data_IF_341906716969
#
_entry.id   IF_341906716969
#
_cell.length_a   1.000
_cell.length_b   1.000
_cell.length_c   1.000
_cell.angle_alpha   90.00
_cell.angle_beta   90.00
_cell.angle_gamma   90.00
#
_symmetry.space_group_name_H-M   'P 1'
#
loop_
_entity.id
_entity.type
_entity.pdbx_description
1 polymer ?
#
# COMPACT_ATOMS: atom_id res chain seq x y z
N UNK A 1 -22.11 -5.58 -16.01
CA UNK A 1 -22.15 -4.41 -16.32
C UNK A 1 -20.51 -4.05 -16.02
N UNK A 2 -19.65 -4.14 -17.05
CA UNK A 2 -18.37 -3.84 -16.91
C UNK A 2 -17.69 -2.09 -16.33
N UNK A 3 -17.50 -2.50 -15.28
CA UNK A 3 -17.08 -0.54 -14.55
C UNK A 3 -16.02 0.04 -15.49
N UNK A 4 -16.24 1.30 -15.75
CA UNK A 4 -14.98 1.87 -16.54
C UNK A 4 -13.64 1.69 -15.92
N UNK A 5 -13.89 1.84 -14.58
CA UNK A 5 -12.39 1.42 -13.75
C UNK A 5 -11.53 -0.08 -13.99
N UNK A 6 -12.54 -1.00 -14.40
CA UNK A 6 -11.98 -2.37 -15.16
C UNK A 6 -11.06 -2.50 -16.40
N UNK A 7 -11.60 -1.16 -17.24
CA UNK A 7 -10.89 -1.13 -18.38
C UNK A 7 -9.06 -0.59 -18.46
N UNK A 8 -8.95 -1.51 -18.50
CA UNK A 8 -6.82 -1.06 -18.92
C UNK A 8 -7.00 -0.08 -19.72
N UNK A 9 -5.64 1.18 -19.64
CA UNK A 9 -5.57 1.75 -20.51
C UNK A 9 -4.77 1.48 -21.39
N UNK A 10 -4.33 0.85 -21.29
CA UNK A 10 -3.28 -0.46 -22.68
C UNK A 10 -4.35 -1.10 -24.01
N UNK A 11 -5.65 -1.95 -23.36
CA UNK A 11 -6.69 -1.53 -24.60
C UNK A 11 -6.90 -0.29 -25.26
N UNK A 12 -7.34 0.24 -24.90
CA UNK A 12 -7.68 1.78 -25.14
C UNK A 12 -6.84 2.45 -26.41
N UNK A 13 -7.96 2.50 -27.72
CA UNK A 13 -7.40 3.15 -28.66
C UNK A 13 -7.40 4.69 -28.60
N UNK A 14 -9.47 4.87 -28.52
CA UNK A 14 -9.25 6.63 -28.34
C UNK A 14 -10.41 5.93 -27.48
N UNK A 15 -11.11 7.54 -26.56
CA UNK A 15 -11.75 7.88 -25.90
C UNK A 15 -12.61 9.27 -26.65
N UNK A 16 -13.52 9.15 -26.96
CA UNK A 16 -14.56 10.12 -26.94
C UNK A 16 -15.40 10.39 -26.08
N UNK A 17 -15.58 11.78 -26.20
CA UNK A 17 -16.83 12.15 -24.87
C UNK A 17 -17.89 12.70 -25.58
N UNK A 18 -18.78 12.52 -25.81
CA UNK A 18 -19.99 13.18 -26.21
C UNK A 18 -21.28 13.68 -25.07
N UNK A 19 -21.12 14.57 -25.96
CA UNK A 19 -21.97 15.80 -25.46
C UNK A 19 -23.50 15.34 -25.15
N UNK A 20 -24.66 15.57 -24.35
CA UNK A 20 -26.00 15.40 -24.12
C UNK A 20 -26.62 15.27 -25.27
N UNK A 21 -26.86 16.18 -26.28
CA UNK A 21 -26.97 16.27 -27.14
C UNK A 21 -27.06 15.40 -28.39
N UNK A 22 -25.60 15.21 -28.20
CA UNK A 22 -24.91 14.45 -29.79
C UNK A 22 -25.27 12.90 -29.01
N UNK A 23 -24.97 12.98 -27.58
CA UNK A 23 -25.16 11.04 -26.78
C UNK A 23 -26.56 10.55 -27.08
N UNK A 24 -27.43 12.09 -27.05
CA UNK A 24 -28.90 11.74 -27.18
C UNK A 24 -29.65 11.06 -28.52
N UNK A 25 -29.01 11.66 -29.28
CA UNK A 25 -29.01 10.86 -30.73
C UNK A 25 -28.81 9.55 -30.85
N UNK A 26 -27.16 9.08 -30.75
CA UNK A 26 -27.19 8.08 -30.98
C UNK A 26 -28.00 7.01 -29.48
N UNK A 27 -27.82 7.50 -28.24
CA UNK A 27 -28.52 6.39 -27.51
C UNK A 27 -29.98 6.77 -26.71
N UNK A 28 -30.43 7.50 -27.71
CA UNK A 28 -31.98 7.97 -27.04
C UNK A 28 -31.53 8.85 -25.65
N UNK A 29 -33.13 8.19 -24.67
CA UNK A 29 -33.13 8.84 -23.05
C UNK A 29 -31.66 8.45 -22.37
N UNK A 30 -31.24 7.57 -22.78
CA UNK A 30 -29.91 7.39 -21.83
C UNK A 30 -28.78 7.78 -22.13
N UNK A 31 -28.54 8.51 -23.24
CA UNK A 31 -27.59 9.61 -23.68
C UNK A 31 -27.87 11.20 -23.08
N UNK A 32 -28.60 11.57 -22.61
CA UNK A 32 -29.13 12.68 -22.06
C UNK A 32 -28.07 13.90 -21.06
N UNK A 33 -27.26 12.53 -20.18
CA UNK A 33 -26.27 13.24 -19.73
C UNK A 33 -24.96 13.04 -20.33
N UNK A 34 -25.13 13.17 -21.58
CA UNK A 34 -23.48 12.60 -22.57
C UNK A 34 -23.05 10.93 -22.15
N UNK A 35 -22.55 10.85 -22.81
CA UNK A 35 -22.13 9.38 -23.34
C UNK A 35 -20.32 9.31 -23.55
N UNK A 36 -19.26 8.60 -22.76
CA UNK A 36 -18.02 8.39 -23.06
C UNK A 36 -17.96 7.23 -24.10
N UNK A 37 -17.25 7.28 -25.09
CA UNK A 37 -17.46 5.93 -26.07
C UNK A 37 -15.43 5.69 -26.14
N UNK A 38 -15.63 3.77 -25.60
CA UNK A 38 -14.62 3.76 -25.51
C UNK A 38 -14.33 3.11 -26.84
N UNK A 39 -13.31 2.88 -27.84
CA UNK A 39 -12.53 2.19 -28.59
C UNK A 39 -11.72 1.34 -28.62
N UNK A 40 -11.75 0.02 -28.19
CA UNK A 40 -11.13 -0.62 -28.15
C UNK A 40 -9.58 -0.72 -29.21
N UNK A 41 -8.12 -0.92 -28.77
CA UNK A 41 -7.38 -1.43 -30.07
C UNK A 41 -7.41 -2.47 -30.74
N UNK A 42 -6.98 -2.83 -31.90
CA UNK A 42 -7.25 -3.95 -33.04
C UNK A 42 -5.97 -4.09 -33.81
N UNK A 43 -5.87 -5.20 -34.23
CA UNK A 43 -4.22 -5.42 -34.79
C UNK A 43 -4.66 -4.44 -35.94
N UNK A 44 -3.58 -3.59 -36.26
CA UNK A 44 -3.63 -2.61 -37.42
C UNK A 44 -2.19 -3.28 -38.41
N UNK A 45 -1.55 -3.97 -38.43
CA UNK A 45 -0.51 -4.08 -39.47
C UNK A 45 -0.65 -5.52 -39.86
N UNK A 46 -0.57 -5.79 -40.65
CA UNK A 46 -0.18 -7.30 -41.50
C UNK A 46 1.19 -7.95 -40.79
N UNK A 47 0.24 -9.27 -40.42
CA UNK A 47 1.43 -10.36 -39.44
C UNK A 47 1.50 -10.06 -38.01
N UNK A 48 2.26 -10.48 -37.62
CA UNK A 48 2.03 -10.75 -35.89
C UNK A 48 3.09 -9.96 -35.39
N UNK A 49 2.89 -9.18 -33.88
CA UNK A 49 3.56 -7.74 -33.54
C UNK A 49 2.95 -8.21 -32.02
N UNK A 50 4.21 -8.53 -31.27
CA UNK A 50 4.20 -8.69 -29.74
C UNK A 50 4.80 -7.50 -29.49
N UNK A 51 4.42 -6.77 -28.08
CA UNK A 51 5.24 -6.12 -27.70
C UNK A 51 4.71 -6.01 -25.75
N UNK A 52 5.99 -5.77 -25.25
CA UNK A 52 5.90 -6.09 -23.88
C UNK A 52 6.31 -4.20 -22.91
N UNK A 53 5.51 -4.16 -21.86
CA UNK A 53 6.03 -2.49 -21.54
C UNK A 53 5.71 -3.02 -20.23
N UNK A 54 6.97 -2.75 -19.40
CA UNK A 54 7.18 -2.21 -18.15
C UNK A 54 7.25 -1.26 -17.26
N UNK A 55 6.52 -0.73 -16.33
CA UNK A 55 6.70 0.29 -15.59
C UNK A 55 6.83 -0.23 -14.45
N UNK A 56 7.96 0.67 -13.54
CA UNK A 56 8.46 0.39 -12.52
C UNK A 56 8.91 1.57 -11.71
N UNK A 57 8.03 2.07 -10.25
CA UNK A 57 8.20 3.37 -9.80
C UNK A 57 8.47 2.90 -8.09
N UNK A 58 9.48 3.63 -8.12
CA UNK A 58 9.94 3.18 -6.27
C UNK A 58 9.99 4.13 -5.35
N UNK A 59 9.12 4.16 -4.47
CA UNK A 59 9.07 5.17 -3.43
C UNK A 59 9.38 4.98 -2.44
N UNK A 60 11.24 5.87 -2.29
CA UNK A 60 11.89 5.80 -1.31
C UNK A 60 12.10 7.21 -0.71
N UNK A 61 12.09 7.05 0.63
CA UNK A 61 12.35 8.48 1.24
C UNK A 61 10.65 9.25 1.90
N UNK A 62 10.89 9.55 2.92
CA UNK A 62 9.26 10.10 2.92
C UNK A 62 9.44 11.72 3.07
N UNK A 63 8.54 12.10 2.09
CA UNK A 63 8.76 13.25 1.74
C UNK A 63 8.10 14.00 2.94
N UNK A 64 7.21 13.88 3.43
CA UNK A 64 6.62 14.64 4.13
C UNK A 64 6.41 13.85 5.73
N UNK A 65 7.19 13.33 6.24
CA UNK A 65 7.30 12.96 7.91
C UNK A 65 7.46 14.51 8.45
N UNK A 66 6.48 14.91 9.62
CA UNK A 66 6.91 15.76 10.40
C UNK A 66 8.22 15.45 11.08
N UNK A 67 8.88 16.38 11.49
CA UNK A 67 10.58 16.81 11.75
C UNK A 67 9.69 16.53 13.54
N UNK A 68 10.35 15.28 13.86
CA UNK A 68 10.01 15.11 15.73
C UNK A 68 11.87 15.23 17.05
N UNK A 69 11.32 16.04 17.54
CA UNK A 69 12.42 15.98 18.53
C UNK A 69 12.64 15.00 19.40
N UNK A 70 14.14 14.59 18.93
CA UNK A 70 14.75 13.74 19.55
C UNK A 70 15.63 14.17 20.89
N UNK A 71 15.45 14.81 21.80
CA UNK A 71 16.19 15.31 22.77
C UNK A 71 15.77 14.70 24.48
N UNK A 72 14.42 14.60 24.38
CA UNK A 72 13.56 14.31 25.96
C UNK A 72 12.76 13.33 25.24
N UNK A 73 12.45 12.32 26.22
CA UNK A 73 11.58 11.38 25.62
C UNK A 73 10.51 11.50 26.84
N UNK A 74 9.46 10.39 27.05
CA UNK A 74 7.84 10.43 27.72
C UNK A 74 8.01 10.96 28.91
N UNK A 75 7.36 11.45 29.48
CA UNK A 75 7.66 12.00 30.81
C UNK A 75 7.37 13.95 31.24
N UNK A 76 7.29 14.21 32.20
CA UNK A 76 7.12 15.57 32.60
C UNK A 76 8.11 15.71 33.81
N UNK A 77 8.90 16.98 33.97
CA UNK A 77 9.71 17.13 34.64
C UNK A 77 11.29 16.62 34.72
N UNK A 78 11.10 16.33 33.70
CA UNK A 78 13.41 15.35 33.85
C UNK A 78 12.51 14.14 33.99
N UNK A 79 11.38 13.58 34.62
CA UNK A 79 11.03 12.07 35.04
C UNK A 79 10.04 11.42 34.10
N UNK A 80 10.78 10.41 33.78
CA UNK A 80 10.15 9.29 33.02
C UNK A 80 8.54 8.76 33.76
N UNK A 81 7.82 8.91 33.02
CA UNK A 81 6.47 8.38 33.33
C UNK A 81 5.84 7.66 32.53
N UNK A 82 5.11 6.31 32.67
CA UNK A 82 4.33 5.69 31.30
C UNK A 82 3.19 5.68 32.24
N UNK A 83 2.20 5.50 31.10
CA UNK A 83 0.59 5.48 31.44
C UNK A 83 -0.09 4.45 32.12
N UNK A 84 0.76 3.34 32.14
CA UNK A 84 -0.01 2.14 32.94
C UNK A 84 0.23 2.42 34.44
N UNK A 85 0.76 3.23 35.02
CA UNK A 85 0.86 3.70 36.19
C UNK A 85 1.92 2.92 36.84
N UNK A 86 2.08 1.94 36.36
CA UNK A 86 2.83 0.16 36.80
C UNK A 86 3.92 0.37 37.01
N UNK A 87 5.48 1.18 36.42
CA UNK A 87 6.00 1.04 36.42
C UNK A 87 6.50 2.58 36.52
N UNK A 88 6.22 3.50 37.63
CA UNK A 88 6.51 4.45 38.18
C UNK A 88 5.95 6.02 37.42
N UNK A 89 5.39 5.46 36.03
CA UNK A 89 4.09 6.64 35.39
C UNK A 89 2.63 6.71 36.75
N UNK A 90 2.69 7.72 36.96
CA UNK A 90 1.53 7.87 38.16
C UNK A 90 0.08 8.60 37.23
N UNK A 91 0.71 9.84 35.98
CA UNK A 91 -0.62 9.60 35.27
C UNK A 91 -0.12 9.42 33.42
N UNK A 92 -1.16 9.55 32.71
CA UNK A 92 -1.46 9.84 31.57
C UNK A 92 0.54 10.30 30.72
N UNK A 93 1.29 9.70 30.49
CA UNK A 93 2.08 9.84 29.72
C UNK A 93 2.42 10.63 28.73
N UNK A 94 1.47 11.44 28.20
CA UNK A 94 0.98 12.11 27.34
C UNK A 94 2.60 13.01 26.88
N UNK A 95 2.84 14.03 27.90
CA UNK A 95 4.16 14.70 28.52
C UNK A 95 5.65 13.82 27.40
N UNK A 96 6.33 14.90 26.93
CA UNK A 96 7.33 14.59 26.24
C UNK A 96 8.75 15.27 26.89
N UNK A 97 8.58 15.57 28.17
CA UNK A 97 9.42 16.68 28.99
C UNK A 97 10.18 15.60 29.66
N UNK A 98 10.41 14.51 30.03
CA UNK A 98 11.01 13.44 30.32
C UNK A 98 12.68 13.25 30.59
N UNK A 99 13.17 12.49 30.58
CA UNK A 99 14.60 12.44 31.21
C UNK A 99 15.09 12.87 29.19
N UNK A 100 16.32 13.12 29.61
CA UNK A 100 17.32 13.52 28.20
C UNK A 100 17.67 12.25 27.95
N UNK A 101 17.16 12.06 26.27
CA UNK A 101 17.78 11.16 25.69
C UNK A 101 19.36 11.03 25.25
N UNK A 102 19.76 9.87 25.12
CA UNK A 102 21.10 9.71 24.23
C UNK A 102 22.74 10.17 25.23
N UNK A 103 22.11 9.92 26.45
CA UNK A 103 23.10 10.61 27.58
C UNK A 103 23.19 9.21 28.49
N UNK A 104 23.15 8.14 28.43
CA UNK A 104 23.74 6.83 28.67
C UNK A 104 22.98 6.71 30.19
N UNK A 105 21.54 7.63 30.60
CA UNK A 105 20.43 7.44 31.07
C UNK A 105 19.99 5.58 31.07
N UNK A 106 19.36 5.20 31.76
CA UNK A 106 19.00 3.74 31.55
C UNK A 106 17.57 3.90 32.75
N UNK A 107 16.08 3.25 31.99
CA UNK A 107 14.95 3.59 32.49
C UNK A 107 14.07 2.43 32.26
N UNK A 108 13.45 1.86 33.09
CA UNK A 108 12.37 1.27 33.27
C UNK A 108 11.06 1.51 32.21
N UNK A 109 10.96 0.42 31.11
CA UNK A 109 10.27 1.14 29.75
C UNK A 109 9.06 0.11 29.86
N UNK A 110 8.24 0.58 29.31
CA UNK A 110 7.16 -0.76 29.18
C UNK A 110 7.34 -2.18 28.22
N UNK A 111 8.91 -1.99 27.00
CA UNK A 111 9.26 -2.75 26.54
C UNK A 111 10.22 -3.47 28.02
N UNK A 112 10.63 -2.76 28.62
CA UNK A 112 11.86 -3.50 29.19
C UNK A 112 11.72 -5.03 29.74
N UNK A 113 12.92 -5.95 29.59
CA UNK A 113 12.91 -7.22 30.38
C UNK A 113 12.56 -7.37 31.60
N UNK A 114 11.67 -8.18 32.05
CA UNK A 114 11.36 -8.47 33.63
C UNK A 114 12.58 -9.80 34.47
N UNK A 115 12.82 -9.09 35.63
CA UNK A 115 13.85 -9.74 35.92
C UNK A 115 12.98 -10.91 36.95
N UNK A 116 12.86 -11.81 37.87
CA UNK A 116 12.59 -13.04 38.69
C UNK A 116 13.66 -12.93 39.94
N UNK A 117 13.27 -11.66 40.84
CA UNK A 117 14.96 -11.69 41.76
C UNK A 117 14.45 -12.43 42.77
N UNK A 118 14.02 -14.00 42.83
CA UNK A 118 14.42 -15.45 43.68
C UNK A 118 15.27 -16.02 42.11
N UNK A 119 14.95 -16.10 41.50
CA UNK A 119 15.63 -17.07 40.26
C UNK A 119 16.79 -16.41 39.35
N UNK A 120 17.07 -15.03 39.85
CA UNK A 120 17.41 -13.78 38.87
C UNK A 120 17.25 -14.25 36.85
N UNK A 121 16.57 -15.13 37.11
CA UNK A 121 16.19 -15.40 35.33
C UNK A 121 15.55 -14.21 34.96
N UNK A 122 15.84 -13.68 33.46
CA UNK A 122 15.47 -12.73 32.67
C UNK A 122 14.59 -12.92 32.04
N UNK A 123 13.21 -12.18 32.07
CA UNK A 123 12.00 -12.98 31.30
C UNK A 123 11.82 -11.76 29.97
N UNK A 124 11.91 -11.59 28.61
CA UNK A 124 11.20 -11.20 27.67
C UNK A 124 9.59 -10.95 28.17
N UNK A 125 9.45 -9.39 27.88
CA UNK A 125 7.96 -9.38 27.87
C UNK A 125 7.66 -8.20 27.63
N UNK A 126 6.39 -8.23 26.55
CA UNK A 126 6.03 -6.77 26.36
C UNK A 126 4.97 -6.42 26.52
N UNK A 127 4.58 -4.87 27.25
CA UNK A 127 3.56 -4.92 27.60
C UNK A 127 3.41 -4.72 29.05
N UNK A 128 2.19 -4.40 29.73
CA UNK A 128 1.72 -4.40 30.80
C UNK A 128 2.00 -5.37 31.93
N UNK A 129 2.03 -5.45 33.04
CA UNK A 129 2.68 -6.08 34.19
C UNK A 129 0.71 -6.62 34.59
N UNK A 130 0.37 -5.29 34.60
CA UNK A 130 -0.62 -5.21 35.81
C UNK A 130 -1.93 -6.45 35.52
N UNK A 131 -2.30 -7.12 36.46
CA UNK A 131 -3.18 -8.56 36.22
C UNK A 131 -2.50 -9.50 35.90
N UNK A 132 -1.60 -9.75 35.88
CA UNK A 132 -0.52 -10.62 35.29
C UNK A 132 0.73 -11.55 36.50
N UNK A 133 1.27 -12.34 36.08
CA UNK A 133 1.79 -13.02 37.18
C UNK A 133 3.05 -12.24 37.44
N UNK A 134 3.34 -10.94 36.46
CA UNK A 134 4.45 -10.22 36.66
C UNK A 134 4.21 -8.87 37.51
N UNK A 135 2.74 -8.89 37.82
CA UNK A 135 2.38 -7.49 38.80
C UNK A 135 2.96 -8.29 39.77
N UNK A 136 3.45 -8.42 40.90
CA UNK A 136 3.89 -8.95 42.18
C UNK A 136 5.51 -8.62 41.97
N UNK A 137 5.60 -7.20 42.38
CA UNK A 137 6.21 -6.16 42.85
C UNK A 137 7.70 -6.93 43.59
N UNK A 138 6.83 -7.38 44.59
CA UNK A 138 7.79 -7.87 45.86
C UNK A 138 8.76 -9.20 44.97
N UNK A 139 8.32 -10.07 44.09
CA UNK A 139 9.24 -11.36 43.11
C UNK A 139 9.82 -10.56 42.21
N UNK A 140 9.23 -9.57 41.16
CA UNK A 140 9.48 -9.21 39.95
C UNK A 140 10.22 -7.80 39.50
N UNK A 141 10.54 -7.26 38.65
CA UNK A 141 11.15 -5.95 38.39
C UNK A 141 11.23 -5.95 37.13
N UNK A 142 11.17 -4.61 36.64
CA UNK A 142 11.56 -4.02 35.17
C UNK A 142 13.31 -3.50 34.98
N UNK A 143 13.53 -4.58 34.09
CA UNK A 143 14.94 -3.94 33.73
C UNK A 143 15.28 -2.39 33.35
N UNK A 144 15.79 -2.01 33.67
CA UNK A 144 16.43 -0.29 33.37
C UNK A 144 17.04 -0.69 31.85
N UNK A 145 16.54 -0.41 30.77
CA UNK A 145 17.23 -0.41 29.43
C UNK A 145 17.84 1.16 29.14
N UNK A 146 19.05 1.15 28.09
CA UNK A 146 18.86 2.40 27.24
C UNK A 146 18.21 3.11 26.97
N UNK A 147 18.16 4.71 27.47
CA UNK A 147 17.08 5.56 26.89
C UNK A 147 17.55 6.35 25.91
N UNK A 148 17.44 6.10 24.84
CA UNK A 148 17.88 6.45 23.57
C UNK A 148 16.45 7.16 22.77
N UNK A 149 16.87 7.65 21.58
CA UNK A 149 15.30 8.37 20.71
C UNK A 149 15.51 7.09 19.18
N UNK A 150 14.46 7.17 19.04
CA UNK A 150 14.62 6.41 18.02
C UNK A 150 13.38 7.11 17.14
N UNK A 151 13.52 6.94 15.40
CA UNK A 151 13.15 7.41 14.62
C UNK A 151 11.81 6.60 14.41
N UNK A 152 10.64 6.18 14.69
CA UNK A 152 9.99 5.17 15.13
C UNK A 152 8.78 5.19 13.90
N UNK A 153 8.66 6.69 13.12
CA UNK A 153 8.02 7.02 11.96
C UNK A 153 8.73 5.83 10.59
N UNK A 154 10.13 6.13 10.65
CA UNK A 154 11.19 5.46 9.99
C UNK A 154 11.49 4.62 9.67
N UNK A 155 11.26 3.88 11.03
CA UNK A 155 12.02 2.72 11.23
C UNK A 155 10.42 2.08 10.77
N UNK A 156 9.69 2.34 11.09
CA UNK A 156 7.82 1.42 10.76
C UNK A 156 8.01 1.35 9.18
N UNK A 157 8.22 2.39 8.63
CA UNK A 157 7.99 3.02 7.53
C UNK A 157 9.19 1.69 6.17
N UNK A 158 8.34 1.04 5.02
CA UNK A 158 9.08 0.91 4.29
C UNK A 158 9.28 1.22 2.68
N UNK A 159 10.21 1.15 1.75
CA UNK A 159 9.98 1.30 0.78
C UNK A 159 8.77 0.65 -0.43
N UNK A 160 8.15 1.51 -0.60
CA UNK A 160 6.89 1.35 -1.83
C UNK A 160 7.92 0.56 -3.32
N UNK A 161 6.97 0.36 -3.53
CA UNK A 161 6.83 -0.42 -5.04
C UNK A 161 6.02 -0.44 -5.71
N UNK A 162 5.71 0.14 -7.12
CA UNK A 162 4.25 -0.24 -7.96
C UNK A 162 5.37 -0.81 -9.42
N UNK A 163 4.98 -1.96 -9.94
CA UNK A 163 5.29 -2.76 -11.02
C UNK A 163 4.10 -2.70 -11.87
N UNK A 164 3.89 -2.31 -12.96
CA UNK A 164 3.39 -2.75 -14.05
C UNK A 164 3.24 -2.95 -15.03
N UNK A 165 3.31 -4.61 -15.53
CA UNK A 165 3.77 -5.68 -16.58
C UNK A 165 2.79 -5.55 -17.39
N UNK A 166 3.11 -5.21 -18.96
CA UNK A 166 1.83 -5.44 -19.96
C UNK A 166 2.37 -6.31 -21.31
N UNK A 167 1.96 -7.23 -21.86
CA UNK A 167 2.19 -7.80 -22.68
C UNK A 167 1.02 -7.63 -24.11
N UNK A 168 1.14 -7.58 -25.00
CA UNK A 168 0.29 -7.22 -26.22
C UNK A 168 0.63 -8.02 -27.23
N UNK A 169 -0.76 -8.68 -27.86
CA UNK A 169 -0.17 -9.71 -28.94
C UNK A 169 -1.25 -9.42 -30.22
N UNK A 170 -0.73 -8.74 -31.16
CA UNK A 170 -1.60 -8.24 -32.09
C UNK A 170 -1.15 -9.38 -33.60
N UNK A 171 -2.55 -10.07 -34.29
CA UNK A 171 -1.97 -10.47 -35.36
C UNK A 171 -3.43 -10.12 -36.12
N UNK A 172 -2.31 -9.90 -37.42
CA UNK A 172 -4.02 -9.57 -38.46
C UNK A 172 -3.25 -10.49 -39.83
N UNK A 173 -4.14 -11.04 -40.18
CA UNK A 173 -4.31 -11.74 -42.13
C UNK A 173 -5.29 -11.42 -42.67
N UNK A 174 -5.33 -12.02 -43.55
CA UNK A 174 -6.39 -11.68 -44.74
C UNK A 174 -7.72 -12.21 -44.42
N UNK A 175 -8.17 -13.18 -43.00
CA UNK A 175 -9.73 -13.64 -42.91
C UNK A 175 -9.58 -12.95 -41.01
N UNK A 176 -8.79 -12.60 -40.39
CA UNK A 176 -9.07 -12.66 -39.04
C UNK A 176 -7.99 -12.01 -38.51
N UNK A 177 -8.36 -11.10 -37.66
CA UNK A 177 -7.46 -10.23 -36.86
C UNK A 177 -7.71 -10.19 -35.33
N UNK A 178 -6.72 -10.19 -34.65
CA UNK A 178 -6.46 -10.13 -32.95
C UNK A 178 -6.17 -9.64 -32.34
N UNK A 179 -6.57 -8.97 -31.66
CA UNK A 179 -5.41 -8.26 -30.08
C UNK A 179 -5.48 -8.62 -29.06
N UNK A 180 -4.91 -9.48 -28.16
CA UNK A 180 -4.48 -10.06 -27.14
C UNK A 180 -3.57 -9.51 -25.96
N UNK A 181 -4.49 -8.59 -24.87
CA UNK A 181 -3.41 -8.23 -23.83
C UNK A 181 -3.62 -8.72 -22.69
N UNK A 182 -2.16 -9.40 -21.90
CA UNK A 182 -2.42 -9.36 -20.82
C UNK A 182 -1.54 -8.57 -19.77
N UNK A 183 -1.68 -8.11 -18.55
CA UNK A 183 -1.43 -6.89 -17.44
C UNK A 183 -1.53 -7.93 -16.37
N UNK A 184 -0.66 -6.88 -15.98
CA UNK A 184 -0.51 -7.55 -13.90
C UNK A 184 0.02 -6.47 -13.38
N UNK A 185 -0.06 -5.84 -12.31
CA UNK A 185 -0.16 -5.03 -11.54
C UNK A 185 0.47 -5.95 -10.49
N UNK A 186 1.70 -5.13 -9.47
CA UNK A 186 1.94 -5.11 -8.06
C UNK A 186 2.17 -3.81 -7.91
N UNK A 187 1.65 -3.88 -6.20
CA UNK A 187 1.77 -2.85 -5.96
C UNK A 187 2.07 -2.97 -4.46
N UNK A 188 3.50 -2.50 -3.69
CA UNK A 188 3.54 -2.46 -2.52
C UNK A 188 3.77 -1.01 -1.67
N UNK A 189 2.70 -1.16 -0.48
CA UNK A 189 3.15 0.58 -0.09
C UNK A 189 3.87 0.40 0.79
N UNK A 190 4.10 1.91 1.70
CA UNK A 190 5.20 2.09 2.57
C UNK A 190 4.85 1.48 3.60
N UNK A 191 3.41 1.41 4.45
CA UNK A 191 3.00 0.83 5.07
C UNK A 191 3.31 -0.47 5.10
N UNK A 192 4.11 -1.19 6.12
CA UNK A 192 4.08 -3.09 6.07
C UNK A 192 3.00 -3.62 6.42
N UNK A 193 3.15 -4.93 5.53
CA UNK A 193 1.86 -5.45 5.09
C UNK A 193 0.27 -5.02 4.39
N UNK A 194 0.73 -3.95 3.28
CA UNK A 194 0.02 -3.17 2.37
C UNK A 194 0.52 -4.07 1.05
N UNK A 195 -0.09 -4.38 0.95
CA UNK A 195 0.19 -4.78 -0.92
C UNK A 195 -1.06 -5.27 -1.66
N UNK A 196 -0.88 -4.94 -3.03
CA UNK A 196 -2.08 -5.11 -4.20
C UNK A 196 -1.38 -5.94 -5.20
N UNK A 197 -2.23 -7.00 -5.43
CA UNK A 197 -2.03 -7.68 -6.94
C UNK A 197 -3.19 -7.13 -7.68
N UNK A 198 -3.32 -6.63 -9.18
CA UNK A 198 -4.17 -6.99 -10.05
C UNK A 198 -3.72 -7.34 -11.36
N UNK A 199 -4.63 -8.10 -12.28
CA UNK A 199 -3.99 -8.76 -13.43
C UNK A 199 -5.42 -8.65 -14.24
N UNK A 200 -5.46 -8.70 -15.24
CA UNK A 200 -6.24 -9.20 -16.53
C UNK A 200 -5.63 -9.59 -17.88
N UNK A 201 -6.58 -10.05 -18.27
CA UNK A 201 -6.16 -10.43 -20.02
C UNK A 201 -7.73 -10.04 -20.51
N UNK A 202 -6.98 -9.21 -21.82
CA UNK A 202 -8.68 -8.87 -22.72
C UNK A 202 -8.21 -9.96 -23.99
N UNK A 203 -9.05 -9.73 -25.12
CA UNK A 203 -9.27 -10.27 -26.17
C UNK A 203 -10.38 -10.05 -27.19
N UNK A 204 -9.33 -8.94 -28.46
CA UNK A 204 -10.76 -8.43 -29.33
C UNK A 204 -10.00 -9.55 -30.68
N UNK A 205 -11.23 -9.70 -31.18
CA UNK A 205 -10.81 -10.51 -32.31
C UNK A 205 -12.05 -10.27 -33.53
N UNK A 206 -11.70 -10.07 -34.92
CA UNK A 206 -12.37 -9.79 -35.78
C UNK A 206 -12.09 -11.09 -37.12
N UNK A 207 -13.65 -11.62 -37.24
CA UNK A 207 -13.10 -12.89 -38.33
C UNK A 207 -13.96 -12.65 -39.82
N UNK A 208 -13.76 -12.34 -40.51
CA UNK A 208 -14.12 -12.31 -42.24
C UNK A 208 -14.65 -13.42 -42.48
N UNK A 209 -15.70 -13.97 -42.48
CA UNK A 209 -16.70 -15.58 -42.65
C UNK A 209 -16.44 -15.11 -44.17
N UNK A 210 -17.13 -14.15 -44.97
CA UNK A 210 -17.28 -13.96 -45.86
C UNK A 210 -17.77 -12.24 -46.50
N UNK A 211 -17.86 -12.38 -47.55
CA UNK A 211 -17.57 -10.81 -48.39
C UNK A 211 -18.52 -9.77 -47.59
N UNK A 212 -19.44 -10.22 -47.07
CA UNK A 212 -20.19 -9.23 -46.22
C UNK A 212 -20.46 -10.09 -45.08
N UNK A 213 -20.17 -10.71 -44.26
CA UNK A 213 -20.12 -11.50 -43.20
C UNK A 213 -18.79 -11.23 -42.26
N UNK A 214 -18.95 -10.42 -41.00
CA UNK A 214 -17.68 -10.25 -39.96
C UNK A 214 -18.31 -10.73 -38.93
N UNK A 215 -17.66 -11.56 -38.09
CA UNK A 215 -18.10 -11.97 -36.47
C UNK A 215 -16.76 -11.03 -35.93
N UNK A 216 -17.44 -10.27 -35.06
CA UNK A 216 -16.55 -9.81 -33.95
C UNK A 216 -16.87 -10.66 -32.59
N UNK A 217 -15.61 -10.90 -31.72
CA UNK A 217 -15.80 -11.50 -30.64
C UNK A 217 -14.75 -10.43 -29.47
N UNK A 218 -15.38 -10.18 -28.50
CA UNK A 218 -14.66 -9.09 -27.08
C UNK A 218 -14.72 -10.31 -25.90
#
# INVERSE_FOLDING_TARGET
ETDFFDISSENIESVNVLKGTAASALYGSRGKNGAILITSKTAKKEGLEINFSTNNMITAGFAVLPETQHQYGSGSNGKYEFWDGADGGISDGDMTWGPKLNVGTKVAQWNSPIRDKVTGKEIPWWGDVKGTQYDDKSRYERIPIDWVSHDNLKDFLQTGLVTNNNISIAYKGEKARYFVTGQYAYQKGQVPSTEMHSGGINFNSTFDLAKNLQLDAN
#
